data_IF_323534666896
#
_entry.id   IF_323534666896
#
_cell.length_a   1.000
_cell.length_b   1.000
_cell.length_c   1.000
_cell.angle_alpha   90.00
_cell.angle_beta   90.00
_cell.angle_gamma   90.00
#
_symmetry.space_group_name_H-M   'P 1'
#
loop_
_entity.id
_entity.type
_entity.pdbx_description
1 polymer ?
#
# COMPACT_ATOMS: atom_id res chain seq x y z
N UNK A 1 -8.47 -20.49 5.57
CA UNK A 1 -8.06 -19.09 4.44
C UNK A 1 -7.90 -19.38 3.10
N UNK A 2 -8.03 -19.20 2.26
CA UNK A 2 -8.21 -19.31 0.95
C UNK A 2 -6.80 -18.10 0.26
N UNK A 3 -5.80 -19.47 -0.37
CA UNK A 3 -4.85 -17.99 -1.15
C UNK A 3 -5.04 -17.97 -2.24
N UNK A 4 -3.82 -17.22 -3.01
CA UNK A 4 -3.45 -16.93 -4.06
C UNK A 4 -3.54 -17.45 -4.96
N UNK A 5 -3.26 -19.01 -4.63
CA UNK A 5 -3.41 -20.23 -5.64
C UNK A 5 -4.59 -20.91 -6.06
N UNK A 6 -4.87 -21.23 -4.38
CA UNK A 6 -5.91 -21.86 -4.39
C UNK A 6 -7.32 -21.04 -5.35
N UNK A 7 -7.42 -19.77 -5.58
CA UNK A 7 -8.62 -18.99 -6.16
C UNK A 7 -8.25 -18.68 -7.06
N UNK A 8 -7.23 -19.14 -8.21
CA UNK A 8 -6.76 -18.64 -9.07
C UNK A 8 -6.51 -17.15 -9.11
N UNK A 9 -6.14 -16.32 -7.63
CA UNK A 9 -5.57 -15.32 -7.94
C UNK A 9 -4.64 -14.37 -8.20
N UNK A 10 -4.84 -13.65 -9.16
CA UNK A 10 -3.24 -12.95 -9.46
C UNK A 10 -3.03 -11.50 -8.96
N UNK A 11 -1.77 -11.11 -9.33
CA UNK A 11 -2.02 -9.25 -9.24
C UNK A 11 -1.79 -9.03 -10.38
N UNK A 12 -2.62 -7.98 -11.43
CA UNK A 12 -2.09 -7.28 -12.24
C UNK A 12 -1.76 -6.25 -11.97
N UNK A 13 -0.62 -6.07 -12.88
CA UNK A 13 0.40 -5.01 -12.59
C UNK A 13 -0.36 -4.22 -14.03
N UNK A 14 -0.47 -2.81 -13.36
CA UNK A 14 -0.70 -1.38 -14.25
C UNK A 14 0.10 -0.12 -13.68
N UNK A 15 0.25 0.47 -15.62
CA UNK A 15 1.38 1.49 -14.97
C UNK A 15 0.33 2.47 -16.08
N UNK A 16 0.01 3.55 -15.42
CA UNK A 16 -1.14 4.48 -15.87
C UNK A 16 -0.25 5.94 -16.07
N UNK A 17 -0.20 6.66 -17.12
CA UNK A 17 0.33 7.99 -16.90
C UNK A 17 1.71 8.44 -16.55
N UNK A 18 2.85 7.90 -16.77
CA UNK A 18 4.07 8.00 -16.00
C UNK A 18 4.27 9.02 -16.25
N UNK A 19 4.17 9.98 -16.59
CA UNK A 19 4.52 11.30 -16.64
C UNK A 19 4.48 12.65 -15.65
N UNK A 20 5.62 12.67 -14.50
CA UNK A 20 5.55 13.72 -13.67
C UNK A 20 5.37 12.69 -12.07
N UNK A 21 4.53 12.93 -11.67
CA UNK A 21 3.92 11.85 -10.15
C UNK A 21 2.92 10.70 -10.74
N UNK A 22 3.34 10.32 -11.06
CA UNK A 22 2.52 8.94 -11.47
C UNK A 22 1.88 8.10 -10.74
N UNK A 23 1.17 7.82 -11.49
CA UNK A 23 0.12 6.46 -10.86
C UNK A 23 0.71 5.20 -10.55
N UNK A 24 0.91 4.15 -10.27
CA UNK A 24 1.40 2.87 -10.48
C UNK A 24 0.44 2.10 -10.16
N UNK A 25 -0.13 1.34 -10.53
CA UNK A 25 -1.28 0.40 -9.75
C UNK A 25 -1.29 -0.92 -10.07
N UNK A 26 -1.39 -1.86 -8.96
CA UNK A 26 -1.42 -3.51 -8.79
C UNK A 26 -2.70 -3.46 -9.07
N UNK A 27 -3.64 -4.40 -9.50
CA UNK A 27 -5.27 -5.04 -9.18
C UNK A 27 -5.10 -6.15 -8.79
N UNK A 28 -5.75 -6.22 -7.66
CA UNK A 28 -5.51 -7.85 -6.91
C UNK A 28 -6.99 -8.78 -7.81
N UNK A 29 -6.89 -9.72 -8.26
CA UNK A 29 -7.90 -10.61 -9.08
C UNK A 29 -8.06 -11.97 -8.34
N UNK A 30 -8.93 -12.20 -8.31
CA UNK A 30 -9.71 -13.22 -8.16
C UNK A 30 -10.72 -14.10 -9.04
N UNK A 31 -10.10 -15.18 -9.71
CA UNK A 31 -10.66 -15.53 -10.89
C UNK A 31 -11.17 -14.49 -11.65
N UNK A 32 -10.06 -13.99 -12.13
CA UNK A 32 -10.07 -12.70 -13.14
C UNK A 32 -11.25 -11.51 -12.68
N UNK A 33 -11.30 -11.51 -11.56
CA UNK A 33 -12.19 -10.50 -11.20
C UNK A 33 -11.61 -9.50 -10.01
N UNK A 34 -11.64 -7.95 -10.66
CA UNK A 34 -11.08 -7.41 -9.71
C UNK A 34 -11.44 -7.24 -8.00
N UNK A 35 -10.98 -7.72 -7.10
CA UNK A 35 -11.27 -7.58 -5.86
C UNK A 35 -10.80 -6.57 -4.78
N UNK A 36 -9.50 -5.72 -5.31
CA UNK A 36 -9.11 -4.80 -4.86
C UNK A 36 -7.68 -4.11 -5.52
N UNK A 37 -7.41 -3.25 -4.90
CA UNK A 37 -6.56 -2.10 -5.80
C UNK A 37 -5.36 -1.57 -4.74
N UNK A 38 -4.06 -1.68 -4.70
CA UNK A 38 -2.94 -0.89 -4.36
C UNK A 38 -2.24 0.41 -5.39
N UNK A 39 -2.41 1.55 -4.81
CA UNK A 39 -1.59 2.64 -5.86
C UNK A 39 -0.27 2.75 -5.06
N UNK A 40 0.29 3.68 -5.96
CA UNK A 40 1.54 4.13 -5.28
C UNK A 40 1.26 5.35 -6.29
N UNK A 41 1.41 6.69 -5.49
CA UNK A 41 1.33 8.13 -5.72
C UNK A 41 1.96 8.86 -5.02
N UNK A 42 1.94 10.37 -4.97
CA UNK A 42 2.66 11.16 -4.79
C UNK A 42 4.21 10.15 -4.83
N UNK A 43 4.36 10.30 -6.18
CA UNK A 43 5.91 10.26 -6.04
C UNK A 43 6.85 11.63 -5.89
N UNK A 44 7.79 11.25 -5.27
CA UNK A 44 8.84 12.45 -4.84
C UNK A 44 9.98 12.07 -5.12
N UNK A 45 10.62 12.57 -6.10
CA UNK A 45 11.81 11.61 -6.42
C UNK A 45 13.29 12.03 -5.87
N UNK A 46 13.06 13.23 -5.78
CA UNK A 46 14.03 14.36 -4.80
C UNK A 46 14.18 13.88 -3.21
N UNK A 47 13.12 13.34 -2.83
CA UNK A 47 13.22 12.94 -1.60
C UNK A 47 13.14 10.82 -1.15
N UNK A 48 13.01 10.63 -2.79
CA UNK A 48 13.38 9.38 -3.03
C UNK A 48 11.78 8.20 -2.26
N UNK A 49 11.00 8.77 -2.54
CA UNK A 49 9.69 8.43 -1.57
C UNK A 49 8.26 8.36 -2.17
N UNK A 50 7.57 7.70 -1.96
CA UNK A 50 6.25 7.75 -2.17
C UNK A 50 5.22 7.36 -1.52
N UNK A 51 3.83 7.50 -1.70
CA UNK A 51 2.56 7.13 -1.18
C UNK A 51 2.02 6.17 -1.41
N UNK A 52 1.29 4.97 -0.41
CA UNK A 52 0.75 3.82 -1.14
C UNK A 52 -0.43 3.70 -0.48
N UNK A 53 -2.06 3.75 -1.44
CA UNK A 53 -2.95 3.56 -1.25
C UNK A 53 -3.46 2.16 -1.08
N UNK A 54 -4.60 1.43 -1.13
CA UNK A 54 -4.55 0.23 -1.12
C UNK A 54 -6.58 0.01 -0.35
N UNK A 55 -7.30 -0.55 -1.04
CA UNK A 55 -8.99 -1.12 -0.53
C UNK A 55 -8.88 -2.69 -1.42
N UNK A 56 -9.80 -3.11 -0.50
CA UNK A 56 -10.17 -4.50 -0.99
C UNK A 56 -11.50 -4.65 -0.58
N UNK A 57 -12.19 -5.19 -1.37
CA UNK A 57 -13.86 -5.71 -1.46
C UNK A 57 -14.05 -6.30 -0.24
N UNK A 58 -14.85 -5.95 1.11
CA UNK A 58 -14.79 -6.14 2.46
C UNK A 58 -15.53 -7.92 2.13
N UNK A 59 -15.84 -8.63 1.11
CA UNK A 59 -15.93 -10.42 1.09
C UNK A 59 -14.42 -10.81 0.99
N UNK A 60 -13.35 -10.03 0.56
CA UNK A 60 -11.84 -10.31 0.83
C UNK A 60 -11.34 -10.13 1.73
N UNK A 61 -11.85 -9.40 2.62
CA UNK A 61 -10.68 -8.27 3.81
C UNK A 61 -9.82 -10.07 4.46
N UNK A 62 -8.91 -9.67 5.07
CA UNK A 62 -8.59 -10.76 6.21
C UNK A 62 -7.78 -12.13 5.66
N UNK A 63 -8.00 -12.17 4.72
CA UNK A 63 -7.30 -13.36 3.71
C UNK A 63 -6.00 -13.04 3.17
N UNK A 64 -5.26 -12.07 3.40
CA UNK A 64 -3.80 -11.81 3.30
C UNK A 64 -3.72 -11.16 2.24
N UNK A 65 -4.57 -10.65 1.02
CA UNK A 65 -4.64 -10.92 -0.47
C UNK A 65 -3.45 -9.19 -0.77
N UNK A 66 -4.25 -8.27 0.38
CA UNK A 66 -3.66 -6.65 0.39
C UNK A 66 -2.07 -7.29 0.64
N UNK A 67 -2.30 -7.95 2.00
CA UNK A 67 0.00 -7.91 2.21
C UNK A 67 0.50 -8.85 1.33
N UNK A 68 -0.01 -10.04 0.50
CA UNK A 68 0.81 -10.21 -0.49
C UNK A 68 1.52 -9.33 -1.54
N UNK A 69 0.21 -8.38 -1.87
CA UNK A 69 0.32 -7.18 -3.02
C UNK A 69 1.79 -6.33 -2.33
N UNK A 70 0.96 -6.04 -1.37
CA UNK A 70 2.30 -4.94 -0.78
C UNK A 70 3.35 -5.48 -0.57
N UNK A 71 3.53 -6.88 -0.49
CA UNK A 71 5.12 -7.56 -0.27
C UNK A 71 5.44 -7.55 -1.74
N UNK A 72 4.67 -7.91 -2.66
CA UNK A 72 5.40 -7.51 -4.20
C UNK A 72 5.76 -6.44 -4.36
N UNK A 73 5.66 -5.21 -4.15
CA UNK A 73 5.52 -3.86 -4.13
C UNK A 73 7.20 -3.19 -3.36
N UNK A 74 7.22 -3.96 -2.19
CA UNK A 74 8.20 -3.38 -1.73
C UNK A 74 9.50 -3.90 -2.16
N UNK A 75 9.15 -5.38 -3.23
CA UNK A 75 10.33 -5.98 -3.65
C UNK A 75 10.43 -5.54 -4.94
N UNK A 76 9.24 -5.04 -5.40
CA UNK A 76 9.67 -4.39 -7.00
C UNK A 76 10.28 -3.11 -6.98
N UNK A 77 9.70 -2.10 -6.01
CA UNK A 77 9.79 -0.57 -6.63
C UNK A 77 11.31 -0.32 -6.14
N UNK A 78 11.79 -0.58 -5.34
CA UNK A 78 13.27 -0.04 -5.64
C UNK A 78 14.13 -0.29 -6.33
N UNK A 79 14.05 -1.62 -7.16
CA UNK A 79 14.78 -1.89 -8.52
C UNK A 79 14.19 -1.30 -9.69
N UNK A 80 12.96 -0.75 -9.60
CA UNK A 80 12.13 0.21 -10.91
C UNK A 80 12.32 1.69 -10.69
N UNK A 81 12.37 1.99 -9.44
CA UNK A 81 12.43 3.47 -9.52
C UNK A 81 13.02 3.48 -8.58
N UNK A 82 13.67 5.12 -8.75
CA UNK A 82 14.65 5.49 -7.38
C UNK A 82 13.55 5.97 -6.27
N UNK A 83 13.40 5.14 -5.67
CA UNK A 83 12.31 4.84 -4.38
C UNK A 83 12.75 4.40 -3.39
N UNK A 84 13.08 4.47 -2.03
CA UNK A 84 13.80 3.70 -1.57
C UNK A 84 12.73 3.94 -0.05
N UNK A 85 11.91 4.85 -0.14
CA UNK A 85 10.73 4.87 1.12
C UNK A 85 9.38 4.87 0.84
N UNK A 86 8.29 4.01 1.17
CA UNK A 86 6.97 4.43 1.37
C UNK A 86 6.26 4.63 2.60
N UNK A 87 5.19 5.55 2.05
CA UNK A 87 4.73 6.07 2.86
C UNK A 87 3.45 5.91 2.86
N UNK A 88 2.25 5.14 4.38
CA UNK A 88 1.01 4.89 3.99
C UNK A 88 0.35 5.85 5.23
N UNK A 89 -0.47 6.79 4.81
CA UNK A 89 -1.65 7.22 5.42
C UNK A 89 -3.57 6.67 5.95
N UNK A 90 -3.02 6.34 7.18
CA UNK A 90 -3.93 5.97 8.01
C UNK A 90 -4.94 6.48 8.67
N UNK A 91 -6.62 6.69 8.78
CA UNK A 91 -7.31 7.71 9.49
C UNK A 91 -6.85 6.66 10.65
N UNK A 92 -6.77 7.66 11.65
CA UNK A 92 -6.83 7.08 13.27
C UNK A 92 -7.27 5.83 13.80
N UNK A 93 -8.74 6.70 13.04
CA UNK A 93 -9.73 5.21 13.46
C UNK A 93 -9.85 4.03 13.24
N UNK A 94 -8.90 3.94 12.04
CA UNK A 94 -8.98 2.57 11.43
C UNK A 94 -7.97 1.45 11.60
N UNK A 95 -8.25 1.19 12.72
CA UNK A 95 -7.68 0.31 13.29
C UNK A 95 -7.37 -0.35 12.87
N UNK A 96 -8.11 -1.20 11.78
CA UNK A 96 -7.98 -2.46 11.02
C UNK A 96 -6.91 -2.40 9.97
N UNK A 97 -6.96 -1.07 9.60
CA UNK A 97 -5.85 -1.07 8.26
C UNK A 97 -4.72 -1.33 8.94
N UNK A 98 -4.12 -0.81 10.14
CA UNK A 98 -2.85 -0.53 10.73
C UNK A 98 -2.11 -1.80 10.53
N UNK A 99 -2.72 -3.08 10.75
CA UNK A 99 -2.28 -4.36 11.05
C UNK A 99 -1.55 -4.90 9.91
N UNK A 100 -1.82 -4.16 8.92
CA UNK A 100 -0.91 -5.09 7.42
C UNK A 100 0.43 -4.02 7.51
N UNK A 101 0.16 -2.70 7.29
CA UNK A 101 1.79 -1.84 7.30
C UNK A 101 2.67 -2.49 8.76
N UNK A 102 2.40 -2.36 9.84
CA UNK A 102 2.71 -2.92 10.54
C UNK A 102 3.83 -4.25 10.58
N UNK A 103 2.93 -5.29 10.20
CA UNK A 103 3.01 -6.62 9.87
C UNK A 103 4.26 -6.13 9.13
N UNK A 104 4.04 -5.31 8.20
CA UNK A 104 5.37 -5.75 7.02
C UNK A 104 6.49 -4.64 7.24
N UNK A 105 6.94 -4.41 8.44
CA UNK A 105 7.56 -3.20 9.03
C UNK A 105 7.51 -1.98 9.18
N UNK A 106 6.62 -1.33 8.77
CA UNK A 106 6.06 0.05 8.79
C UNK A 106 6.10 0.10 10.43
N UNK A 107 6.32 1.56 10.37
CA UNK A 107 6.51 2.20 11.35
C UNK A 107 6.07 3.58 11.72
N UNK A 108 5.42 3.84 12.37
CA UNK A 108 4.31 5.27 13.02
C UNK A 108 5.63 6.15 13.08
N UNK A 109 5.71 7.50 12.03
CA UNK A 109 6.39 8.31 11.86
C UNK A 109 5.93 9.71 12.16
N UNK A 110 4.64 9.54 12.16
CA UNK A 110 4.18 10.97 12.12
C UNK A 110 2.22 10.83 12.42
N UNK A 111 1.97 11.78 12.66
CA UNK A 111 0.61 12.26 12.88
C UNK A 111 -0.42 13.73 12.34
N UNK A 112 -0.78 14.02 11.38
CA UNK A 112 -1.29 15.05 10.81
C UNK A 112 -2.97 15.47 11.23
N UNK A 113 -3.11 16.06 12.34
CA UNK A 113 -4.43 16.65 12.52
C UNK A 113 -5.25 17.35 11.43
N UNK A 114 -6.34 17.31 11.33
CA UNK A 114 -7.22 17.35 10.88
C UNK A 114 -7.17 17.42 9.04
N UNK A 115 -6.52 16.23 8.83
CA UNK A 115 -5.65 15.84 7.32
C UNK A 115 -7.35 15.75 6.58
N UNK A 116 -7.64 15.39 6.37
CA UNK A 116 -9.63 15.11 5.25
C UNK A 116 -10.75 15.59 6.08
N UNK A 117 -11.47 16.31 5.69
CA UNK A 117 -12.97 16.13 5.91
C UNK A 117 -13.65 15.46 4.92
N UNK A 118 -14.42 14.42 5.85
CA UNK A 118 -15.25 13.47 5.09
C UNK A 118 -16.11 13.28 6.29
N UNK A 119 -18.18 12.95 5.85
CA UNK A 119 -18.64 12.51 6.66
C UNK A 119 -18.95 13.24 7.61
N UNK A 120 -18.72 14.91 7.43
CA UNK A 120 -19.13 16.08 8.41
C UNK A 120 -17.99 16.65 9.39
N UNK A 121 -16.80 15.55 9.33
CA UNK A 121 -15.96 15.85 10.16
C UNK A 121 -14.22 15.29 9.57
N UNK A 122 -13.55 16.57 10.30
CA UNK A 122 -11.80 16.29 10.03
C UNK A 122 -11.68 15.03 10.88
N UNK A 123 -10.45 14.57 9.75
CA UNK A 123 -10.25 13.23 10.73
C UNK A 123 -8.58 13.24 10.48
N UNK A 124 -7.83 12.50 11.76
CA UNK A 124 -6.45 13.42 12.28
C UNK A 124 -6.10 11.45 11.51
N UNK A 125 -4.95 11.58 10.84
CA UNK A 125 -4.33 10.14 10.43
C UNK A 125 -2.65 10.14 10.79
N UNK A 126 -2.28 9.19 10.75
CA UNK A 126 -1.35 8.32 10.97
C UNK A 126 -0.25 8.20 9.58
N UNK A 127 1.10 8.50 9.45
CA UNK A 127 1.71 8.44 8.38
C UNK A 127 2.33 7.28 9.48
N UNK A 128 2.51 5.73 8.49
CA UNK A 128 3.92 5.00 8.32
C UNK A 128 4.16 4.87 7.05
N UNK A 129 6.12 4.37 7.54
CA UNK A 129 6.64 4.50 6.55
C UNK A 129 7.84 3.22 6.56
N UNK A 130 8.03 3.29 5.72
CA UNK A 130 8.78 1.91 5.28
C UNK A 130 10.56 2.30 4.41
N UNK A 131 11.46 1.83 5.08
CA UNK A 131 13.06 2.53 4.49
C UNK A 131 12.57 1.31 4.03
N UNK A 132 12.70 0.75 2.64
CA UNK A 132 13.61 -0.06 1.73
C UNK A 132 15.08 -0.38 1.14
N UNK A 133 15.37 0.46 1.54
CA UNK A 133 17.50 0.32 1.57
C UNK A 133 17.65 -0.25 3.19
N UNK A 134 16.87 -0.25 3.91
CA UNK A 134 17.98 -0.54 5.04
C UNK A 134 17.87 -2.27 5.20
N UNK A 135 18.76 -2.83 5.52
CA UNK A 135 19.09 -4.27 4.97
C UNK A 135 17.90 -5.94 5.91
N UNK A 136 17.31 -5.19 6.17
CA UNK A 136 16.38 -6.17 7.27
C UNK A 136 14.99 -6.14 7.18
N UNK A 137 14.81 -5.17 5.90
CA UNK A 137 13.53 -5.40 5.06
C UNK A 137 12.63 -7.03 4.99
N UNK A 138 12.08 -7.04 6.08
CA UNK A 138 10.98 -8.18 6.28
C UNK A 138 11.35 -9.02 4.85
N UNK A 139 11.94 -10.13 5.56
CA UNK A 139 12.59 -11.36 4.68
C UNK A 139 11.10 -11.71 4.04
N UNK A 140 10.37 -11.49 3.96
CA UNK A 140 9.34 -12.25 3.30
C UNK A 140 8.34 -11.59 2.94
#
# INVERSE_FOLDING_TARGET
>A
MKSLENEKAFIKYAREKMERNELFMLTICVNQKPIGMIDIHNIDLQKHQAEIGYWISERYENQGFVKQGLKKIIKIIPSKFKIDKLLIYIDVDNVKSKFIPISLGFKKENEISQFELYNGFYHDFEIYGLNMNEGNIANG
#
